data_IF_837297955657
#
_entry.id   IF_837297955657
#
_cell.length_a   1.000
_cell.length_b   1.000
_cell.length_c   1.000
_cell.angle_alpha   90.00
_cell.angle_beta   90.00
_cell.angle_gamma   90.00
#
_symmetry.space_group_name_H-M   'P 1'
#
loop_
_entity.id
_entity.type
_entity.pdbx_description
1 polymer ?
#
# COMPACT_ATOMS: atom_id res chain seq x y z
N UNK A 1 -5.49 -7.67 2.96
CA UNK A 1 -6.87 -6.72 3.59
C UNK A 1 -8.44 -7.18 2.84
N UNK A 2 -9.54 -7.27 3.51
CA UNK A 2 -11.21 -7.53 2.24
C UNK A 2 -11.90 -6.81 3.34
N UNK A 3 -13.21 -6.99 3.16
CA UNK A 3 -14.07 -6.27 3.61
C UNK A 3 -15.41 -6.99 2.70
N UNK A 4 -16.49 -7.60 2.98
CA UNK A 4 -17.60 -8.16 2.58
C UNK A 4 -18.31 -6.71 2.22
N UNK A 5 -18.81 -7.00 0.48
CA UNK A 5 -19.05 -5.86 0.50
C UNK A 5 -20.70 -5.34 0.82
N UNK A 6 -21.13 -6.51 1.60
CA UNK A 6 -22.48 -5.71 2.62
C UNK A 6 -22.06 -5.53 3.68
N UNK A 7 -20.97 -5.53 4.08
CA UNK A 7 -20.46 -4.59 5.89
C UNK A 7 -19.91 -3.39 5.53
N UNK A 8 -20.12 -3.21 6.44
CA UNK A 8 -19.62 -1.45 6.83
C UNK A 8 -18.23 -1.46 7.98
N UNK A 9 -17.32 -2.16 7.15
CA UNK A 9 -16.19 -2.34 8.05
C UNK A 9 -14.67 -1.31 7.12
N UNK A 10 -14.39 -0.32 8.26
CA UNK A 10 -13.35 0.44 8.18
C UNK A 10 -11.77 -0.18 7.60
N UNK A 11 -11.29 -0.99 8.27
CA UNK A 11 -10.29 -1.73 8.27
C UNK A 11 -10.54 -3.24 7.71
N UNK A 12 -11.45 -3.99 7.90
CA UNK A 12 -11.68 -5.00 7.38
C UNK A 12 -10.54 -6.14 8.05
N UNK A 13 -10.35 -7.11 7.30
CA UNK A 13 -9.96 -8.48 7.79
C UNK A 13 -8.46 -8.93 6.89
N UNK A 14 -7.59 -9.40 7.33
CA UNK A 14 -6.98 -10.45 6.95
C UNK A 14 -7.35 -11.69 5.69
N UNK A 15 -6.82 -11.61 4.45
CA UNK A 15 -6.98 -12.65 3.87
C UNK A 15 -6.19 -13.22 2.96
N UNK A 16 -6.31 -14.79 2.71
CA UNK A 16 -5.35 -15.27 1.29
C UNK A 16 -6.12 -15.60 -0.02
N UNK A 17 -5.71 -14.93 -1.09
CA UNK A 17 -6.30 -15.10 -2.24
C UNK A 17 -6.35 -16.31 -3.00
N UNK A 18 -7.44 -17.44 -3.33
CA UNK A 18 -7.00 -18.31 -3.65
C UNK A 18 -8.08 -18.41 -5.32
N UNK A 19 -7.56 -17.98 -6.10
CA UNK A 19 -8.42 -17.91 -7.72
C UNK A 19 -9.26 -16.93 -7.50
N UNK A 20 -10.62 -17.46 -7.63
CA UNK A 20 -12.11 -16.39 -7.33
C UNK A 20 -12.08 -16.48 -5.69
N UNK A 21 -11.38 -16.62 -5.00
CA UNK A 21 -12.02 -16.50 -3.70
C UNK A 21 -10.84 -15.61 -3.07
N UNK A 22 -11.66 -15.63 -1.60
CA UNK A 22 -10.94 -14.75 -0.51
C UNK A 22 -11.09 -15.74 0.93
N UNK A 23 -10.01 -16.48 1.14
CA UNK A 23 -10.60 -17.10 2.69
C UNK A 23 -9.85 -16.14 3.92
N UNK A 24 -10.62 -16.15 4.47
CA UNK A 24 -10.15 -15.06 5.87
C UNK A 24 -9.23 -16.27 6.97
N UNK A 25 -8.66 -15.15 7.37
CA UNK A 25 -7.03 -16.00 8.33
C UNK A 25 -8.02 -15.24 9.26
N UNK A 26 -7.37 -16.11 10.57
CA UNK A 26 -7.72 -16.00 12.32
C UNK A 26 -6.62 -14.84 12.67
N UNK A 27 -6.85 -13.70 11.70
CA UNK A 27 -6.05 -12.52 12.87
C UNK A 27 -6.76 -11.37 12.69
N UNK A 28 -6.06 -10.31 13.20
CA UNK A 28 -7.39 -9.03 13.68
C UNK A 28 -6.62 -7.79 12.23
N UNK A 29 -5.20 -8.01 12.28
CA UNK A 29 -4.73 -7.26 11.34
C UNK A 29 -3.30 -7.98 10.35
N UNK A 30 -2.71 -7.58 8.91
CA UNK A 30 -1.51 -8.14 8.88
C UNK A 30 -0.62 -7.98 9.63
N UNK A 31 -0.49 -6.84 10.12
CA UNK A 31 1.16 -6.40 10.69
C UNK A 31 0.91 -7.87 12.37
N UNK A 32 -0.52 -8.16 12.67
CA UNK A 32 -0.56 -8.85 14.03
C UNK A 32 -0.31 -10.34 13.29
N UNK A 33 -0.57 -10.98 12.17
CA UNK A 33 -0.06 -12.24 11.56
C UNK A 33 1.08 -12.64 11.46
N UNK A 34 2.26 -10.80 10.53
CA UNK A 34 3.62 -11.43 10.49
C UNK A 34 4.16 -11.31 12.00
N UNK A 35 4.00 -11.15 13.31
CA UNK A 35 4.10 -11.03 14.43
C UNK A 35 3.62 -12.21 15.07
N UNK A 36 2.83 -13.19 14.30
CA UNK A 36 2.80 -14.68 15.12
C UNK A 36 1.74 -14.62 15.90
N UNK A 37 0.82 -13.50 15.94
CA UNK A 37 -0.35 -12.96 16.84
C UNK A 37 -1.64 -13.66 16.10
N UNK A 38 -1.35 -14.01 14.88
CA UNK A 38 -2.25 -14.56 14.44
C UNK A 38 -2.38 -16.23 14.06
N UNK A 39 -3.52 -17.30 13.11
CA UNK A 39 -3.13 -18.02 12.96
C UNK A 39 -3.62 -18.41 11.31
N UNK A 40 -2.89 -19.12 10.49
CA UNK A 40 -3.45 -19.42 9.17
C UNK A 40 -4.46 -20.40 9.31
N UNK A 41 -5.91 -19.91 10.63
CA UNK A 41 -6.78 -20.87 10.09
C UNK A 41 -7.64 -20.37 9.39
N UNK A 42 -8.19 -21.04 8.69
CA UNK A 42 -9.51 -20.82 7.68
C UNK A 42 -10.62 -20.33 8.28
N UNK A 43 -11.51 -19.16 8.32
CA UNK A 43 -12.67 -19.06 9.52
C UNK A 43 -13.57 -18.85 8.34
N UNK A 44 -13.79 -18.53 7.52
CA UNK A 44 -14.72 -18.05 6.11
C UNK A 44 -14.09 -18.34 4.63
N UNK A 45 -14.84 -18.12 3.89
CA UNK A 45 -14.43 -18.05 2.25
C UNK A 45 -15.59 -17.02 1.86
N UNK A 46 -15.31 -16.03 0.88
CA UNK A 46 -15.80 -15.45 -0.06
C UNK A 46 -15.46 -15.17 -1.61
N UNK A 47 -16.40 -15.08 -2.35
CA UNK A 47 -15.75 -14.54 -3.69
C UNK A 47 -15.41 -13.59 -3.63
N UNK A 48 -14.41 -13.66 -4.51
CA UNK A 48 -13.30 -12.63 -4.96
C UNK A 48 -14.08 -10.92 -5.36
N UNK A 49 -15.28 -11.43 -6.08
CA UNK A 49 -16.11 -10.87 -6.64
C UNK A 49 -17.25 -9.76 -5.22
N UNK A 50 -17.53 -10.49 -4.26
CA UNK A 50 -18.12 -10.07 -2.96
C UNK A 50 -17.56 -9.35 -2.09
N UNK A 51 -16.04 -9.34 -2.29
CA UNK A 51 -15.43 -8.28 -1.35
C UNK A 51 -14.69 -6.94 -2.22
N UNK A 52 -14.79 -5.96 -1.02
CA UNK A 52 -13.57 -5.24 -1.44
C UNK A 52 -12.27 -5.07 -1.06
N UNK A 53 -11.34 -5.09 -2.23
CA UNK A 53 -10.08 -4.81 -1.20
C UNK A 53 -9.35 -3.67 -0.37
N UNK A 54 -8.76 -4.09 0.47
CA UNK A 54 -8.34 -3.01 1.11
C UNK A 54 -6.83 -2.87 1.39
N UNK A 55 -6.59 -0.96 1.66
CA UNK A 55 -5.24 -1.60 2.11
C UNK A 55 -4.45 -2.68 3.05
N UNK A 56 -3.19 -3.05 2.73
CA UNK A 56 -2.86 -4.12 3.37
C UNK A 56 -2.49 -3.31 4.54
N UNK A 57 -2.39 -2.45 5.16
CA UNK A 57 -1.42 -1.21 6.14
C UNK A 57 -2.43 -0.53 5.74
N UNK A 58 -3.60 -0.16 6.74
CA UNK A 58 -4.06 1.23 7.06
C UNK A 58 -2.83 2.58 7.70
N UNK A 59 -2.70 2.12 8.91
CA UNK A 59 -2.01 2.75 9.90
C UNK A 59 -0.37 2.48 9.88
N UNK A 60 0.66 2.66 8.41
CA UNK A 60 2.24 2.26 8.84
C UNK A 60 2.73 3.03 9.61
N UNK A 61 3.50 2.66 10.93
CA UNK A 61 4.26 3.39 11.69
C UNK A 61 4.90 4.52 10.47
N UNK A 62 5.74 3.86 9.79
CA UNK A 62 6.83 5.19 8.54
C UNK A 62 6.20 4.78 7.78
N UNK A 63 6.59 5.69 6.71
CA UNK A 63 6.60 5.36 5.29
C UNK A 63 7.42 6.19 4.56
N UNK A 64 8.15 5.63 4.22
CA UNK A 64 9.96 5.70 3.37
C UNK A 64 9.59 5.76 1.87
N UNK A 65 10.05 6.49 1.25
CA UNK A 65 9.97 6.93 -0.20
C UNK A 65 11.55 6.70 -0.85
N UNK A 66 11.67 6.19 -1.45
CA UNK A 66 13.01 6.18 -2.46
C UNK A 66 12.74 6.35 -4.11
N UNK A 67 13.57 7.20 -4.63
CA UNK A 67 13.98 7.09 -5.44
C UNK A 67 15.36 6.34 -6.08
N UNK A 68 16.08 6.28 -5.18
CA UNK A 68 17.27 4.85 -5.41
C UNK A 68 17.29 4.14 -4.24
N UNK A 69 18.24 3.75 -4.04
CA UNK A 69 18.48 2.68 -3.06
C UNK A 69 19.54 3.11 -2.01
N UNK A 70 19.63 4.42 -2.16
CA UNK A 70 21.00 5.12 -1.55
C UNK A 70 20.32 6.59 -0.50
N UNK A 71 18.79 6.75 -1.07
CA UNK A 71 18.27 7.67 0.29
C UNK A 71 16.83 7.63 -0.19
N UNK A 72 16.16 8.33 1.25
CA UNK A 72 14.75 8.33 0.77
C UNK A 72 14.01 9.53 1.79
N UNK A 73 12.71 10.26 1.47
CA UNK A 73 11.98 11.19 1.80
C UNK A 73 10.99 9.96 3.17
N UNK A 74 10.44 10.91 4.31
CA UNK A 74 9.21 10.07 4.98
C UNK A 74 8.28 10.86 3.80
N UNK A 75 7.07 10.16 3.84
CA UNK A 75 6.02 10.52 3.19
C UNK A 75 4.57 10.19 4.69
N UNK A 76 3.32 10.78 4.58
CA UNK A 76 2.89 11.17 5.41
C UNK A 76 2.11 10.03 5.66
N UNK A 77 2.38 9.36 6.79
CA UNK A 77 1.53 7.52 6.91
C UNK A 77 0.09 7.90 7.08
N UNK A 78 -0.16 9.44 7.69
CA UNK A 78 -1.94 9.22 7.72
C UNK A 78 -2.38 9.49 6.47
N UNK A 79 -2.00 9.68 5.50
CA UNK A 79 -2.61 9.99 4.00
C UNK A 79 -2.19 8.28 3.47
N UNK A 80 -2.16 7.38 4.30
CA UNK A 80 -3.11 6.46 3.51
C UNK A 80 -4.36 5.74 3.65
N UNK A 81 -4.51 5.71 2.10
CA UNK A 81 -6.16 5.20 1.77
C UNK A 81 -6.13 3.65 1.10
N UNK A 82 -7.49 3.36 1.07
CA UNK A 82 -8.09 1.83 0.32
C UNK A 82 -8.32 2.47 -0.91
N UNK A 83 -7.87 1.41 -2.23
CA UNK A 83 -7.72 0.88 -2.94
C UNK A 83 -9.54 2.00 -3.24
N UNK A 84 -10.07 2.55 -3.88
CA UNK A 84 -11.62 2.97 -4.26
C UNK A 84 -11.62 4.60 -3.14
N UNK A 85 -10.75 4.84 -3.02
CA UNK A 85 -10.97 6.39 -2.23
C UNK A 85 -10.76 7.51 -2.72
N UNK A 86 -11.94 8.52 -2.41
CA UNK A 86 -11.90 9.91 -2.91
C UNK A 86 -10.84 10.43 -3.10
N UNK A 87 -10.18 11.22 -3.96
CA UNK A 87 -9.16 12.19 -3.84
C UNK A 87 -9.82 13.25 -4.13
N UNK A 88 -9.30 14.22 -3.05
CA UNK A 88 -9.45 15.45 -3.53
C UNK A 88 -8.91 16.61 -3.54
N UNK A 89 -9.04 16.85 -5.07
CA UNK A 89 -7.81 17.72 -6.07
C UNK A 89 -7.68 18.59 -4.70
N UNK A 90 -6.27 19.29 -4.60
CA UNK A 90 -5.73 20.33 -4.54
C UNK A 90 -5.87 21.46 -5.41
N UNK A 91 -6.16 22.70 -5.49
CA UNK A 91 -5.82 23.65 -6.53
C UNK A 91 -4.60 23.51 -7.70
N UNK A 92 -5.03 23.68 -8.99
CA UNK A 92 -4.25 22.97 -10.05
C UNK A 92 -3.71 21.85 -10.65
N UNK A 93 -2.74 21.59 -11.01
CA UNK A 93 -2.26 20.34 -11.69
C UNK A 93 -2.22 19.35 -10.24
N UNK A 94 -2.51 18.01 -10.68
CA UNK A 94 -2.62 16.83 -10.16
C UNK A 94 -2.11 15.64 -11.01
N UNK A 95 -0.93 15.26 -10.10
CA UNK A 95 0.15 13.98 -10.66
C UNK A 95 -0.12 13.13 -9.78
N UNK A 96 0.13 11.67 -10.84
CA UNK A 96 0.05 10.46 -9.47
C UNK A 96 1.27 9.37 -9.95
N UNK A 97 2.11 8.85 -8.93
CA UNK A 97 3.20 8.14 -9.50
C UNK A 97 2.75 6.59 -8.68
N UNK A 98 2.84 5.74 -9.50
CA UNK A 98 3.28 4.13 -9.02
C UNK A 98 4.60 3.96 -8.91
N UNK A 99 3.74 3.21 -7.58
CA UNK A 99 5.57 2.48 -7.37
C UNK A 99 5.48 1.00 -6.46
N UNK A 100 6.03 -0.12 -6.25
CA UNK A 100 6.25 -0.98 -5.45
C UNK A 100 6.45 -0.06 -3.91
N UNK A 101 6.20 -1.02 -3.12
CA UNK A 101 6.17 -0.88 -1.57
C UNK A 101 6.42 -2.01 -1.09
N UNK A 102 7.54 -2.00 -0.65
CA UNK A 102 7.97 -3.44 0.84
C UNK A 102 6.84 -3.05 1.87
N UNK A 103 6.45 -4.16 2.49
CA UNK A 103 6.10 -4.00 3.91
C UNK A 103 6.62 -5.03 4.52
N UNK A 104 7.18 -4.47 5.80
CA UNK A 104 8.16 -5.16 6.90
C UNK A 104 7.29 -5.37 7.55
N UNK A 105 7.67 -7.29 7.75
CA UNK A 105 7.22 -8.03 8.71
C UNK A 105 7.72 -7.97 9.62
N UNK A 106 8.02 -9.45 10.14
CA UNK A 106 8.60 -9.86 11.66
C UNK A 106 10.33 -9.32 11.88
N UNK A 107 10.88 -8.67 12.65
CA UNK A 107 12.09 -9.17 12.80
C UNK A 107 13.09 -7.46 12.14
N UNK A 108 12.30 -6.93 11.50
CA UNK A 108 11.94 -6.04 10.31
C UNK A 108 12.92 -7.04 8.44
N UNK A 109 12.60 -7.83 8.65
CA UNK A 109 11.95 -8.46 6.87
C UNK A 109 10.99 -8.31 6.46
N UNK A 110 11.28 -8.25 5.65
CA UNK A 110 10.46 -7.87 4.36
C UNK A 110 8.97 -8.90 4.50
N UNK A 111 8.09 -8.69 4.35
CA UNK A 111 6.86 -9.59 4.76
C UNK A 111 6.23 -9.48 3.20
N UNK A 112 6.75 -8.99 2.21
CA UNK A 112 5.59 -9.24 1.08
C UNK A 112 5.99 -7.64 0.11
N UNK A 113 5.24 -7.77 -0.70
CA UNK A 113 5.55 -6.33 -1.48
C UNK A 113 3.79 -5.79 -2.27
N UNK A 114 3.56 -5.01 -1.85
CA UNK A 114 2.42 -4.29 -2.56
C UNK A 114 2.48 -3.02 -3.29
N UNK A 115 0.86 -2.88 -3.78
CA UNK A 115 1.28 -1.38 -4.53
C UNK A 115 0.90 0.05 -4.02
N UNK A 116 1.92 0.77 -4.42
CA UNK A 116 1.45 2.25 -3.88
C UNK A 116 1.31 3.44 -4.51
N UNK A 117 0.21 3.88 -4.81
CA UNK A 117 0.08 5.48 -5.93
C UNK A 117 0.71 6.55 -4.87
N UNK A 118 1.05 7.43 -5.27
CA UNK A 118 2.04 8.83 -4.05
C UNK A 118 1.17 10.10 -5.18
N UNK A 119 0.38 10.76 -4.27
CA UNK A 119 -0.07 11.69 -5.50
C UNK A 119 0.71 13.03 -5.28
N UNK A 120 0.91 14.07 -6.18
CA UNK A 120 1.54 14.96 -5.90
C UNK A 120 0.39 16.05 -6.35
N UNK A 121 0.48 17.77 -5.87
CA UNK A 121 0.07 18.62 -6.09
C UNK A 121 1.53 19.92 -6.58
N UNK A 122 2.09 19.68 -8.02
CA UNK A 122 3.29 19.83 -7.94
C UNK A 122 3.23 21.66 -7.75
N UNK A 123 2.40 22.59 -8.30
CA UNK A 123 2.06 23.94 -8.01
C UNK A 123 2.19 24.33 -6.19
N UNK A 124 1.96 23.51 -5.58
CA UNK A 124 1.83 23.43 -3.94
C UNK A 124 3.29 23.49 -3.58
N UNK A 125 3.70 24.26 -2.18
CA UNK A 125 4.96 23.93 -1.41
C UNK A 125 5.11 22.92 -0.91
N UNK A 126 6.39 21.98 -0.95
CA UNK A 126 6.47 21.09 0.14
C UNK A 126 6.24 21.54 1.55
N UNK A 127 5.72 20.67 2.48
CA UNK A 127 5.44 19.24 2.40
C UNK A 127 4.41 18.65 1.66
N UNK A 128 3.09 20.19 1.41
CA UNK A 128 1.64 20.19 1.29
C UNK A 128 1.89 19.66 -0.08
N UNK A 129 2.94 19.35 -1.48
CA UNK A 129 2.86 18.65 -2.53
C UNK A 129 2.43 17.43 -2.43
N UNK A 130 2.65 16.59 -2.02
CA UNK A 130 2.35 15.16 -1.67
C UNK A 130 2.19 14.84 -0.23
N UNK A 131 1.90 15.38 0.76
CA UNK A 131 1.42 14.62 2.39
C UNK A 131 -0.25 14.64 2.17
N UNK A 132 -1.07 14.84 0.96
CA UNK A 132 -2.52 14.35 1.21
C UNK A 132 -3.15 12.89 0.94
N UNK A 133 -2.37 12.24 -0.08
CA UNK A 133 -2.94 10.62 -0.45
C UNK A 133 -2.04 10.06 -1.11
N UNK A 134 -2.17 8.86 -0.16
CA UNK A 134 -1.02 7.77 -0.58
C UNK A 134 -2.64 6.49 -0.62
N UNK A 135 -2.58 5.87 -2.00
CA UNK A 135 -3.41 4.89 -1.96
C UNK A 135 -2.21 3.42 -1.76
N UNK A 136 -2.91 2.53 -0.86
CA UNK A 136 -1.76 1.26 -0.70
C UNK A 136 -2.91 -0.01 -1.19
N UNK A 137 -2.30 -0.95 -2.02
CA UNK A 137 -2.77 -2.40 -1.90
C UNK A 137 -2.80 -2.58 -3.58
N UNK A 138 -3.72 -3.55 -4.48
CA UNK A 138 -4.64 -3.90 -3.70
C UNK A 138 -4.38 -5.17 -2.70
N UNK A 139 -3.21 -5.81 -3.00
CA UNK A 139 -3.02 -7.07 -2.31
C UNK A 139 -1.52 -7.14 -1.77
N UNK A 140 -1.02 -7.86 -1.11
CA UNK A 140 0.19 -8.31 -0.53
C UNK A 140 1.05 -9.33 -1.18
N UNK A 141 1.67 -9.19 -2.31
CA UNK A 141 2.56 -10.31 -2.58
C UNK A 141 3.39 -10.61 -1.67
N UNK A 142 3.78 -12.22 -1.79
CA UNK A 142 5.13 -13.03 -0.22
C UNK A 142 6.17 -12.75 -1.32
N UNK A 143 6.16 -12.90 -2.80
CA UNK A 143 7.40 -13.70 -3.58
C UNK A 143 6.67 -12.92 -4.94
N UNK A 144 7.84 -11.62 -5.29
CA UNK A 144 8.25 -10.74 -6.14
C UNK A 144 9.60 -10.85 -6.59
N UNK A 145 10.04 -11.19 -7.44
CA UNK A 145 10.78 -10.80 -8.36
C UNK A 145 10.89 -9.27 -8.80
N UNK A 146 12.07 -8.38 -8.71
CA UNK A 146 12.33 -6.61 -8.89
C UNK A 146 13.56 -6.42 -9.26
N UNK A 147 13.66 -5.77 -9.95
CA UNK A 147 15.16 -5.13 -10.22
C UNK A 147 16.09 -4.15 -9.43
N UNK A 148 14.89 -3.34 -8.12
CA UNK A 148 15.28 -2.34 -6.93
C UNK A 148 15.70 -3.33 -6.24
N UNK A 149 16.78 -2.91 -5.30
CA UNK A 149 17.84 -3.33 -4.47
C UNK A 149 17.03 -3.41 -3.11
N UNK A 150 16.37 -4.21 -2.47
CA UNK A 150 15.60 -3.58 -1.40
C UNK A 150 16.13 -4.11 -0.44
N UNK A 151 17.12 -5.25 -0.37
CA UNK A 151 18.11 -4.97 0.61
C UNK A 151 19.27 -4.03 1.12
N UNK A 152 19.39 -3.06 0.25
CA UNK A 152 19.85 -2.02 -0.30
C UNK A 152 19.38 -1.17 0.73
N UNK A 153 17.90 -0.78 0.17
CA UNK A 153 16.99 0.29 0.77
C UNK A 153 16.36 -0.31 2.42
N UNK A 154 16.48 -1.39 2.52
CA UNK A 154 16.17 -1.64 4.29
C UNK A 154 17.13 -1.39 4.70
N UNK A 155 18.49 -2.20 4.47
CA UNK A 155 19.58 -2.13 5.22
C UNK A 155 19.93 -0.15 5.51
N UNK A 156 19.70 0.68 4.47
CA UNK A 156 19.39 1.96 4.85
C UNK A 156 18.43 2.60 5.59
N UNK A 157 17.57 1.91 5.50
CA UNK A 157 16.28 2.33 6.10
C UNK A 157 16.43 2.32 7.91
N UNK A 158 17.30 0.84 8.00
CA UNK A 158 17.55 0.50 9.41
C UNK A 158 18.74 1.10 10.18
N UNK A 159 19.68 2.02 9.01
CA UNK A 159 20.80 2.43 9.73
C UNK A 159 20.32 3.31 10.86
N UNK A 160 21.01 3.12 12.14
CA UNK A 160 20.62 3.71 13.06
C UNK A 160 19.57 3.66 14.18
N UNK A 161 18.32 3.05 13.59
CA UNK A 161 16.94 3.21 14.18
C UNK A 161 16.54 1.83 14.14
N UNK A 162 15.36 2.06 13.99
CA UNK A 162 14.57 -0.11 13.56
C UNK A 162 13.65 0.06 13.15
N UNK A 163 13.15 -0.79 11.92
CA UNK A 163 12.39 -1.16 11.23
C UNK A 163 11.04 -1.83 11.98
N UNK A 164 10.17 -1.56 12.29
CA UNK A 164 8.50 -2.06 12.87
C UNK A 164 7.91 -2.30 11.62
N UNK A 165 7.38 -4.08 12.16
CA UNK A 165 6.52 -4.13 11.33
C UNK A 165 5.20 -3.64 11.08
N UNK A 166 4.73 -3.68 9.65
CA UNK A 166 3.82 -2.52 8.88
C UNK A 166 4.37 -1.12 8.60
N UNK A 167 5.74 -0.70 8.81
CA UNK A 167 6.48 -0.21 8.01
C UNK A 167 6.71 -0.35 6.65
N UNK A 168 6.56 0.76 6.06
CA UNK A 168 6.62 0.75 4.34
C UNK A 168 7.56 1.48 3.55
N UNK A 169 9.04 0.74 3.16
CA UNK A 169 9.98 1.13 1.77
C UNK A 169 9.03 0.98 0.52
N UNK A 170 8.79 2.25 0.03
CA UNK A 170 8.30 2.45 -1.74
C UNK A 170 9.40 2.67 -2.03
N UNK A 171 9.71 1.64 -3.71
CA UNK A 171 10.92 2.07 -4.51
C UNK A 171 10.55 3.06 -5.31
N UNK A 172 11.14 2.97 -6.23
CA UNK A 172 11.49 4.29 -7.26
C UNK A 172 10.17 4.11 -7.84
N UNK A 173 9.59 4.88 -8.90
CA UNK A 173 8.35 5.54 -9.86
C UNK A 173 8.55 4.12 -10.62
N UNK A 174 8.00 3.32 -10.78
CA UNK A 174 7.09 2.84 -12.15
C UNK A 174 6.43 3.34 -12.61
N UNK A 175 5.58 4.14 -13.04
CA UNK A 175 5.31 5.34 -14.05
C UNK A 175 4.57 6.49 -13.43
N UNK A 176 4.56 7.67 -14.42
CA UNK A 176 4.02 8.89 -13.98
C UNK A 176 3.12 8.95 -14.80
N UNK A 177 1.84 9.79 -14.08
CA UNK A 177 0.41 10.32 -15.11
C UNK A 177 0.46 12.16 -14.23
N UNK A 178 0.76 12.69 -15.44
CA UNK A 178 0.88 14.35 -15.00
C UNK A 178 -1.14 14.41 -15.58
N UNK A 179 -1.10 15.12 -15.15
CA UNK A 179 -2.60 16.54 -14.95
C UNK A 179 -3.70 15.21 -14.90
N UNK A 180 -3.80 14.40 -13.91
CA UNK A 180 -4.68 13.36 -13.73
C UNK A 180 -6.62 14.30 -14.29
N UNK A 181 -7.27 13.88 -14.78
CA UNK A 181 -8.29 14.30 -14.66
C UNK A 181 -9.22 14.19 -13.36
N UNK A 182 -10.34 14.82 -13.41
CA UNK A 182 -11.36 14.38 -11.94
C UNK A 182 -12.20 13.27 -12.89
N UNK A 183 -12.50 12.17 -12.09
CA UNK A 183 -13.35 10.87 -12.30
C UNK A 183 -12.59 9.86 -11.71
N UNK A 184 -12.93 8.58 -12.38
CA UNK A 184 -12.16 7.19 -12.04
C UNK A 184 -11.03 7.37 -12.37
N UNK A 185 -10.25 6.55 -11.65
CA UNK A 185 -8.92 6.47 -12.15
C UNK A 185 -8.40 4.84 -11.94
N UNK A 186 -7.90 4.12 -13.15
CA UNK A 186 -7.51 2.87 -12.45
C UNK A 186 -5.66 2.86 -13.27
N UNK A 187 -4.95 2.42 -11.89
CA UNK A 187 -3.49 2.13 -12.00
C UNK A 187 -3.13 0.92 -11.86
N UNK A 188 -2.65 0.14 -12.89
CA UNK A 188 -1.80 -1.28 -12.86
C UNK A 188 -0.89 -1.25 -12.25
N UNK A 189 -0.48 -1.84 -11.61
CA UNK A 189 0.91 -2.93 -11.23
C UNK A 189 0.69 -4.13 -11.14
N UNK A 190 1.87 -4.30 -12.44
CA UNK A 190 2.02 -5.40 -12.84
C UNK A 190 2.37 -6.89 -11.52
N UNK A 191 1.41 -7.90 -11.27
CA UNK A 191 1.93 -9.15 -10.09
C UNK A 191 0.81 -8.27 -9.27
N UNK A 192 0.51 -6.98 -8.88
CA UNK A 192 0.30 -6.46 -7.65
C UNK A 192 -1.72 -6.28 -7.59
N UNK A 193 -1.85 -5.55 -8.72
CA UNK A 193 -3.34 -5.40 -8.97
C UNK A 193 -3.66 -4.03 -9.40
N UNK A 194 -4.50 -3.99 -9.23
CA UNK A 194 -5.45 -2.53 -9.79
C UNK A 194 -5.37 -1.81 -8.58
N UNK A 195 -4.80 -0.79 -8.32
CA UNK A 195 -5.59 0.50 -7.63
C UNK A 195 -6.04 1.44 -8.42
N UNK A 196 -7.41 1.70 -8.01
CA UNK A 196 -8.56 2.45 -8.37
C UNK A 196 -9.21 4.21 -7.54
N UNK A 197 -8.99 4.89 -7.94
CA UNK A 197 -9.12 6.03 -7.13
C UNK A 197 -10.24 7.03 -7.34
N UNK A 198 -11.23 8.00 -6.97
CA UNK A 198 -11.85 8.54 -7.50
C UNK A 198 -11.84 10.08 -7.29
N UNK A 199 -11.55 10.79 -8.28
CA UNK A 199 -10.63 11.96 -8.22
C UNK A 199 -11.78 13.09 -8.66
N UNK A 200 -12.22 14.07 -7.30
CA UNK A 200 -12.96 14.88 -7.21
C UNK A 200 -12.44 16.36 -8.34
#
# INVERSE_FOLDING_TARGET
>A
MFTPKDLELERGWPGRIEGDRVIQLAAQTLESFFTGGGQAREHAEYRLDDVLLRAPVLEPPAVRVFDDANSFWFANASAIRSPGAFIIRPAGQLDVSTRLAAVIGLDGAIGGWTGLAEWRAPELAAPKDRDFALLLGPVLETELDDAFDWEAARALAELHTRLRPGDLLAGPPLALHENVASGTLELTIDRVGTLSANVS
#
